data_IF_476863537753
#
_entry.id   IF_476863537753
#
_cell.length_a   1.000
_cell.length_b   1.000
_cell.length_c   1.000
_cell.angle_alpha   90.00
_cell.angle_beta   90.00
_cell.angle_gamma   90.00
#
_symmetry.space_group_name_H-M   'P 1'
#
loop_
_entity.id
_entity.type
_entity.pdbx_description
1 polymer ?
#
# COMPACT_ATOMS: atom_id res chain seq x y z
N UNK A 1 2.31 20.26 6.46
CA UNK A 1 1.26 20.28 5.43
C UNK A 1 0.65 21.21 4.46
N UNK A 2 1.24 21.17 3.14
CA UNK A 2 1.04 22.14 1.75
C UNK A 2 -0.14 21.35 0.79
N UNK A 3 -1.14 20.43 1.66
CA UNK A 3 -2.02 20.37 0.96
C UNK A 3 -3.41 21.48 1.17
N UNK A 4 -4.49 20.71 0.48
CA UNK A 4 -5.83 21.13 0.70
C UNK A 4 -7.05 19.88 1.16
N UNK A 5 -7.83 20.39 2.06
CA UNK A 5 -9.11 19.26 2.06
C UNK A 5 -9.97 19.13 1.47
N UNK A 6 -10.49 17.91 0.94
CA UNK A 6 -11.27 17.79 -0.23
C UNK A 6 -12.41 19.27 -0.33
N UNK A 7 -13.21 19.78 0.65
CA UNK A 7 -13.39 20.77 0.34
C UNK A 7 -12.59 22.67 -0.66
N UNK A 8 -11.42 22.31 -0.84
CA UNK A 8 -10.70 23.31 -1.55
C UNK A 8 -9.74 23.92 0.22
N UNK A 9 -9.85 24.09 1.23
CA UNK A 9 -9.22 24.55 1.97
C UNK A 9 -7.97 24.15 2.61
N UNK A 10 -6.97 25.27 2.30
CA UNK A 10 -5.58 24.52 3.25
C UNK A 10 -5.49 24.28 4.24
N UNK A 11 -4.52 23.21 4.42
CA UNK A 11 -4.47 22.51 5.57
C UNK A 11 -3.21 23.55 6.32
N UNK A 12 -2.78 24.56 6.11
CA UNK A 12 -1.68 25.37 6.29
C UNK A 12 -2.77 26.32 7.46
N UNK A 13 -3.65 26.87 6.86
CA UNK A 13 -4.62 26.78 7.60
C UNK A 13 -5.64 26.93 8.58
N UNK A 14 -5.92 25.26 8.48
CA UNK A 14 -6.74 24.61 9.32
C UNK A 14 -5.49 23.38 9.71
N UNK A 15 -4.79 23.83 10.51
CA UNK A 15 -3.48 22.62 10.70
C UNK A 15 -4.63 21.65 12.11
N UNK A 16 -4.09 20.26 11.60
CA UNK A 16 -4.96 19.27 12.22
C UNK A 16 -4.46 18.91 13.05
N UNK A 17 -5.01 18.73 14.20
CA UNK A 17 -3.94 18.40 15.97
C UNK A 17 -3.52 17.43 15.61
N UNK A 18 -2.23 17.38 16.31
CA UNK A 18 -1.97 15.90 16.73
C UNK A 18 -2.61 15.12 17.84
N UNK A 19 -2.85 13.84 17.70
CA UNK A 19 -3.42 12.68 18.66
C UNK A 19 -2.93 12.76 19.74
N UNK A 20 -2.89 12.49 20.88
CA UNK A 20 -2.39 12.25 21.61
C UNK A 20 -2.01 10.85 22.05
N UNK A 21 -0.70 10.46 23.13
CA UNK A 21 -0.72 9.01 23.13
C UNK A 21 -1.84 8.24 23.58
N UNK A 22 -2.76 8.61 24.69
CA UNK A 22 -3.84 7.71 24.78
C UNK A 22 -4.83 7.72 23.93
N UNK A 23 -5.14 8.61 23.07
CA UNK A 23 -5.80 8.55 21.38
C UNK A 23 -5.08 7.50 20.67
N UNK A 24 -4.20 7.22 20.41
CA UNK A 24 -3.62 6.58 19.79
C UNK A 24 -3.57 5.44 20.07
N UNK A 25 -3.61 4.91 21.22
CA UNK A 25 -3.59 3.33 22.39
C UNK A 25 -5.34 3.36 21.94
N UNK A 26 -6.13 4.28 22.05
CA UNK A 26 -7.77 3.78 21.87
C UNK A 26 -7.84 3.62 20.86
N UNK A 27 -7.59 4.01 19.69
CA UNK A 27 -7.44 3.92 18.46
C UNK A 27 -6.51 2.88 17.66
N UNK A 28 -5.76 1.98 18.31
CA UNK A 28 -5.05 0.81 18.16
C UNK A 28 -6.67 -0.26 18.63
N UNK A 29 -6.84 -0.21 20.05
CA UNK A 29 -7.92 -1.09 20.32
C UNK A 29 -9.01 -0.97 19.41
N UNK A 30 -9.58 0.45 18.54
CA UNK A 30 -10.59 0.24 17.40
C UNK A 30 -9.98 -0.23 16.40
N UNK A 31 -8.40 -0.49 16.07
CA UNK A 31 -8.63 -1.47 15.17
C UNK A 31 -9.17 -2.62 14.93
N UNK A 32 -8.49 -3.46 16.50
CA UNK A 32 -8.93 -5.05 16.38
C UNK A 32 -10.07 -4.80 16.94
N UNK A 33 -11.11 -3.81 16.95
CA UNK A 33 -12.46 -3.98 17.30
C UNK A 33 -13.80 -3.98 15.87
N UNK A 34 -12.67 -3.10 15.41
CA UNK A 34 -13.13 -2.96 13.61
C UNK A 34 -12.95 -4.60 12.64
N UNK A 35 -11.86 -4.98 13.04
CA UNK A 35 -11.74 -6.05 11.86
C UNK A 35 -12.59 -7.22 12.59
N UNK A 36 -12.77 -7.48 14.09
CA UNK A 36 -13.80 -7.91 14.88
C UNK A 36 -15.26 -7.91 14.07
N UNK A 37 -16.06 -6.94 14.07
CA UNK A 37 -16.77 -6.67 13.29
C UNK A 37 -16.57 -7.41 11.97
N UNK A 38 -15.66 -7.03 11.13
CA UNK A 38 -15.57 -7.61 9.59
C UNK A 38 -15.64 -8.91 9.60
N UNK A 39 -15.25 -9.63 10.71
CA UNK A 39 -14.78 -10.89 10.58
C UNK A 39 -16.57 -11.42 11.13
N UNK A 40 -17.27 -11.10 12.10
CA UNK A 40 -18.48 -11.58 12.53
C UNK A 40 -19.76 -11.05 11.08
N UNK A 41 -18.96 -9.97 10.25
CA UNK A 41 -20.69 -9.78 9.16
C UNK A 41 -20.16 -10.77 8.02
N UNK A 42 -19.01 -11.61 8.24
CA UNK A 42 -18.99 -13.02 7.49
C UNK A 42 -17.90 -12.36 6.73
N UNK A 43 -16.55 -11.67 6.53
CA UNK A 43 -15.64 -11.50 5.67
C UNK A 43 -14.18 -12.56 6.68
N UNK A 44 -13.44 -13.38 5.38
CA UNK A 44 -12.64 -13.98 5.66
C UNK A 44 -11.20 -13.57 6.96
N UNK A 45 -10.78 -12.21 6.36
CA UNK A 45 -10.23 -11.79 6.99
C UNK A 45 -9.95 -10.25 6.77
N UNK A 46 -8.62 -9.03 7.50
CA UNK A 46 -8.77 -7.64 6.86
C UNK A 46 -7.36 -7.17 6.27
N UNK A 47 -7.08 -6.77 5.18
CA UNK A 47 -6.46 -5.58 5.22
C UNK A 47 -5.64 -4.50 5.62
N UNK A 48 -4.53 -4.36 6.80
CA UNK A 48 -4.53 -3.05 7.49
C UNK A 48 -4.51 -2.12 6.28
N UNK A 49 -4.79 -0.74 6.22
CA UNK A 49 -4.55 0.23 5.41
C UNK A 49 -3.36 1.10 6.06
N UNK A 50 -2.17 0.74 5.36
CA UNK A 50 -0.86 1.36 5.78
C UNK A 50 0.02 2.28 4.58
N UNK A 51 -0.72 2.79 3.81
CA UNK A 51 -0.26 3.51 2.40
C UNK A 51 -1.19 4.36 2.22
N UNK A 52 -0.32 5.15 1.33
CA UNK A 52 -0.80 6.29 0.11
C UNK A 52 -1.16 7.36 0.83
N UNK A 53 -0.27 7.94 1.81
CA UNK A 53 -0.26 8.99 2.70
C UNK A 53 -2.06 8.92 3.72
N UNK A 54 -2.36 7.96 4.01
CA UNK A 54 -3.24 8.07 5.09
C UNK A 54 -2.92 7.66 6.83
N UNK A 55 -3.82 7.68 7.33
CA UNK A 55 -3.28 7.66 9.20
C UNK A 55 -2.24 7.04 9.36
N UNK A 56 -2.00 5.46 8.99
CA UNK A 56 -0.55 4.83 9.22
C UNK A 56 0.30 5.22 8.72
N UNK A 57 0.44 5.10 7.14
CA UNK A 57 1.22 5.82 6.87
C UNK A 57 2.01 7.33 6.76
N UNK A 58 1.09 8.43 7.74
CA UNK A 58 1.44 9.56 7.90
C UNK A 58 2.57 9.36 9.25
N UNK A 59 2.41 7.73 9.76
CA UNK A 59 3.09 8.18 11.21
C UNK A 59 4.55 7.65 10.73
N UNK A 60 4.75 6.52 9.73
CA UNK A 60 6.00 6.31 8.66
C UNK A 60 6.92 7.20 7.97
N UNK A 61 5.75 8.43 7.73
CA UNK A 61 7.37 9.12 6.71
C UNK A 61 7.46 10.66 7.92
N UNK A 62 8.80 10.58 7.81
CA UNK A 62 9.58 11.58 9.01
C UNK A 62 9.05 13.04 8.29
N UNK A 63 8.50 13.70 7.13
CA UNK A 63 8.26 14.73 6.58
C UNK A 63 7.28 14.73 7.03
N UNK A 64 5.64 14.21 7.54
CA UNK A 64 4.84 14.25 8.21
C UNK A 64 4.49 13.82 9.82
N UNK A 65 5.06 13.18 9.83
CA UNK A 65 5.36 12.58 11.14
C UNK A 65 6.75 13.62 12.20
N UNK A 66 6.08 14.89 12.51
CA UNK A 66 6.88 15.95 13.68
C UNK A 66 7.08 15.25 15.21
N UNK A 67 6.26 14.37 15.78
CA UNK A 67 6.09 13.58 17.08
C UNK A 67 7.43 13.79 17.75
N UNK A 68 7.24 13.91 18.86
CA UNK A 68 9.17 14.04 20.10
C UNK A 68 8.76 13.03 20.69
N UNK A 69 7.46 12.49 21.00
CA UNK A 69 6.93 11.21 21.73
C UNK A 69 7.78 9.97 21.34
N UNK A 70 7.47 9.01 21.60
CA UNK A 70 7.28 7.50 21.43
C UNK A 70 7.06 7.06 20.29
N UNK A 71 6.49 8.17 19.16
CA UNK A 71 5.61 7.32 18.10
C UNK A 71 6.05 8.32 16.73
N UNK A 72 7.28 9.45 17.17
CA UNK A 72 8.30 9.97 16.15
C UNK A 72 9.30 10.08 16.78
N UNK A 73 9.96 10.88 15.47
CA UNK A 73 11.27 11.02 15.38
C UNK A 73 12.17 9.55 14.94
N UNK A 74 12.69 8.47 15.62
CA UNK A 74 13.28 8.04 15.13
C UNK A 74 12.43 6.38 14.91
N UNK A 75 13.21 6.08 13.46
CA UNK A 75 12.78 4.99 12.51
C UNK A 75 11.79 3.78 13.69
N UNK A 76 12.19 3.48 14.82
CA UNK A 76 11.97 2.59 15.75
C UNK A 76 10.42 2.98 16.38
N UNK A 77 10.30 4.86 16.30
CA UNK A 77 9.15 4.95 17.06
C UNK A 77 8.10 5.11 16.51
N UNK A 78 8.64 5.67 14.87
CA UNK A 78 7.42 5.92 13.36
C UNK A 78 7.23 4.79 13.24
N UNK A 79 7.71 3.42 13.65
CA UNK A 79 6.96 2.30 13.01
C UNK A 79 6.20 1.79 13.97
N UNK A 80 6.05 1.90 15.29
CA UNK A 80 5.30 1.58 16.91
C UNK A 80 4.09 1.28 16.46
N UNK A 81 3.63 2.50 15.55
CA UNK A 81 1.76 2.28 15.52
C UNK A 81 1.56 1.54 14.61
N UNK A 82 1.76 1.44 13.45
CA UNK A 82 1.38 0.19 12.25
C UNK A 82 2.13 -1.44 13.18
N UNK A 83 3.08 -1.78 13.82
CA UNK A 83 3.26 -2.61 14.58
C UNK A 83 2.26 -3.05 15.51
N UNK A 84 1.65 -2.25 16.47
CA UNK A 84 1.15 -2.25 17.44
C UNK A 84 -0.18 -2.33 16.74
N UNK A 85 -1.22 -1.72 15.61
CA UNK A 85 -2.34 -2.04 15.09
C UNK A 85 -2.16 -3.54 14.20
N UNK A 86 -1.00 -4.03 14.18
CA UNK A 86 -0.98 -5.23 13.70
C UNK A 86 -0.95 -6.25 14.65
N UNK A 87 -0.06 -5.82 15.20
CA UNK A 87 -0.65 -6.97 16.64
C UNK A 87 -2.16 -7.21 17.82
N UNK A 88 -2.35 -5.44 17.38
CA UNK A 88 -3.89 -5.93 18.27
C UNK A 88 -5.23 -6.74 17.16
N UNK A 89 -5.02 -6.07 16.38
CA UNK A 89 -6.04 -6.70 15.21
C UNK A 89 -5.48 -8.14 14.84
N UNK A 90 -4.71 -8.77 14.71
CA UNK A 90 -4.14 -10.35 14.80
C UNK A 90 -4.39 -10.95 16.33
N UNK A 91 -4.30 -10.24 17.12
CA UNK A 91 -5.28 -10.90 18.55
C UNK A 91 -6.67 -10.90 18.50
N UNK A 92 -7.06 -9.88 18.01
CA UNK A 92 -8.75 -9.82 17.76
C UNK A 92 -9.26 -10.89 17.08
N UNK A 93 -8.73 -11.04 15.62
CA UNK A 93 -9.06 -12.45 14.72
C UNK A 93 -8.15 -13.55 14.27
N UNK A 94 -7.00 -13.90 14.99
CA UNK A 94 -6.05 -15.04 14.39
C UNK A 94 -5.48 -13.98 13.69
N UNK A 95 -3.69 -14.14 13.53
CA UNK A 95 -2.89 -13.58 12.73
C UNK A 95 -2.88 -14.16 11.63
N UNK A 96 -3.64 -15.30 10.97
CA UNK A 96 -3.63 -15.72 9.79
C UNK A 96 -4.71 -15.16 8.56
N UNK A 97 -5.75 -14.50 9.47
CA UNK A 97 -6.34 -13.32 8.78
C UNK A 97 -6.17 -11.96 8.79
N UNK A 98 -4.88 -11.88 8.76
CA UNK A 98 -4.48 -10.56 8.77
C UNK A 98 -2.99 -10.22 7.81
N UNK A 99 -4.06 -9.23 6.91
CA UNK A 99 -2.70 -8.70 6.16
C UNK A 99 -2.09 -7.11 6.06
N UNK A 100 -1.39 -6.27 5.75
CA UNK A 100 -1.31 -5.10 5.90
C UNK A 100 -0.99 -4.10 4.49
N UNK A 101 -1.50 -3.57 3.97
CA UNK A 101 -1.04 -2.60 2.38
C UNK A 101 0.00 -1.43 3.13
N UNK A 102 1.33 -0.98 2.46
CA UNK A 102 2.32 -0.65 2.67
C UNK A 102 2.71 0.12 1.09
N UNK A 103 3.36 1.33 1.32
CA UNK A 103 3.69 2.08 -0.20
C UNK A 103 4.78 3.36 -0.41
N UNK A 104 6.27 2.33 0.03
CA UNK A 104 6.92 3.27 0.52
C UNK A 104 7.74 4.06 -0.07
N UNK A 105 7.57 4.19 -1.37
CA UNK A 105 7.97 4.65 -2.09
C UNK A 105 6.50 5.82 -2.90
N UNK A 106 5.46 6.07 -2.41
CA UNK A 106 4.37 6.91 -2.71
C UNK A 106 4.73 8.01 -1.95
N UNK A 107 4.55 9.24 -3.16
CA UNK A 107 3.98 10.62 -2.53
C UNK A 107 2.72 10.97 -2.70
N UNK A 108 1.65 10.38 -2.60
CA UNK A 108 0.63 10.71 -2.48
C UNK A 108 0.11 11.13 -1.49
N UNK A 109 -0.60 12.27 -1.73
CA UNK A 109 -1.00 13.19 0.06
C UNK A 109 0.38 13.90 0.65
N UNK A 110 1.50 14.15 -0.37
CA UNK A 110 2.41 14.89 0.09
C UNK A 110 3.70 14.21 0.97
N UNK A 111 3.14 12.57 1.32
CA UNK A 111 3.85 12.17 1.89
C UNK A 111 5.44 11.58 1.40
N UNK A 112 6.27 11.85 2.41
CA UNK A 112 7.87 11.10 1.82
C UNK A 112 8.74 10.83 3.32
N UNK A 113 9.35 10.27 2.81
CA UNK A 113 10.49 9.34 3.52
C UNK A 113 12.11 10.18 3.36
N UNK A 114 12.73 10.47 4.49
CA UNK A 114 14.16 10.70 3.94
C UNK A 114 15.07 9.70 3.53
N UNK A 115 14.53 8.60 4.10
CA UNK A 115 15.32 7.46 4.03
C UNK A 115 14.65 6.26 4.09
N UNK A 116 13.38 6.10 3.37
CA UNK A 116 12.58 4.96 2.55
C UNK A 116 13.13 3.68 2.73
N UNK A 117 14.52 3.49 2.80
CA UNK A 117 15.02 2.31 2.19
C UNK A 117 15.17 1.75 3.94
N UNK A 118 15.79 2.56 4.58
CA UNK A 118 16.31 1.95 5.86
C UNK A 118 14.73 1.63 6.83
N UNK A 119 14.12 2.59 6.64
CA UNK A 119 12.58 2.83 7.29
C UNK A 119 11.99 1.76 7.46
N UNK A 120 11.48 1.12 5.51
CA UNK A 120 11.17 0.17 5.61
C UNK A 120 11.43 -1.54 5.40
N UNK A 121 12.72 -1.70 5.63
CA UNK A 121 13.60 -2.87 6.04
C UNK A 121 13.29 -2.81 7.12
N UNK A 122 13.71 -1.97 8.40
CA UNK A 122 13.07 -1.88 10.00
C UNK A 122 11.73 -2.62 10.28
N UNK A 123 10.97 -2.28 8.94
CA UNK A 123 9.37 -2.40 9.38
C UNK A 123 9.44 -3.95 9.07
N UNK A 124 9.56 -4.35 7.76
CA UNK A 124 9.87 -5.37 7.67
C UNK A 124 10.38 -6.32 8.13
N UNK A 125 11.62 -5.97 8.88
CA UNK A 125 12.52 -6.96 10.23
C UNK A 125 11.76 -7.23 11.43
N UNK A 126 11.15 -6.33 11.48
CA UNK A 126 10.11 -6.01 13.10
C UNK A 126 8.89 -7.01 12.70
N UNK A 127 8.41 -6.95 11.64
CA UNK A 127 7.07 -7.65 10.96
C UNK A 127 7.38 -8.87 10.85
N UNK A 128 9.14 -9.33 10.29
CA UNK A 128 9.08 -10.98 9.80
C UNK A 128 9.06 -11.68 11.13
N UNK A 129 9.98 -10.84 12.36
CA UNK A 129 10.50 -11.48 13.69
C UNK A 129 9.00 -11.20 14.94
N UNK A 130 8.35 -10.56 14.29
CA UNK A 130 6.99 -10.88 15.25
C UNK A 130 6.51 -12.51 15.41
N UNK A 131 6.00 -12.66 17.10
CA UNK A 131 5.41 -13.63 17.55
C UNK A 131 4.55 -14.33 16.21
N UNK A 132 4.26 -15.68 15.95
CA UNK A 132 3.91 -16.49 14.66
C UNK A 132 2.63 -16.52 15.49
N UNK A 133 2.02 -15.66 16.45
CA UNK A 133 0.33 -15.86 16.97
C UNK A 133 -0.39 -14.13 16.61
N UNK A 134 1.13 -13.18 16.68
CA UNK A 134 0.42 -12.00 15.73
C UNK A 134 0.96 -11.41 14.90
N UNK A 135 1.76 -12.67 13.85
CA UNK A 135 2.32 -12.01 12.82
C UNK A 135 1.74 -12.09 11.83
N UNK A 136 1.29 -10.97 10.45
CA UNK A 136 0.11 -10.87 10.08
C UNK A 136 0.83 -12.43 8.32
N UNK A 137 -0.36 -12.87 7.59
CA UNK A 137 -0.50 -13.40 6.76
C UNK A 137 0.57 -12.93 5.81
N UNK A 138 0.93 -11.80 5.10
CA UNK A 138 0.90 -11.36 4.25
C UNK A 138 1.51 -9.53 4.12
N UNK A 139 2.76 -9.13 3.51
CA UNK A 139 2.77 -7.71 3.47
C UNK A 139 2.18 -7.68 1.54
N UNK A 140 1.40 -6.34 1.54
CA UNK A 140 1.11 -6.46 -0.16
C UNK A 140 2.27 -4.82 -0.04
N UNK A 141 2.75 -4.34 -1.12
CA UNK A 141 3.35 -3.43 -1.19
C UNK A 141 3.13 -3.07 -2.69
N UNK A 142 3.05 -1.67 -2.62
CA UNK A 142 3.14 -1.04 -4.15
C UNK A 142 4.28 -0.64 -4.48
N UNK A 143 4.54 -0.75 -6.16
CA UNK A 143 5.79 -0.83 -6.83
C UNK A 143 6.13 0.76 -7.13
N UNK A 144 7.85 1.14 -6.75
CA UNK A 144 7.90 2.66 -6.63
C UNK A 144 7.93 3.05 -8.01
N UNK A 145 7.74 1.92 -8.98
CA UNK A 145 7.15 2.73 -10.70
C UNK A 145 5.61 3.28 -10.67
N UNK A 146 4.62 2.74 -9.63
CA UNK A 146 3.42 3.13 -9.71
C UNK A 146 3.24 4.24 -8.92
N UNK A 147 2.30 5.03 -9.68
CA UNK A 147 1.62 6.52 -8.93
C UNK A 147 0.22 6.80 -9.54
N UNK A 148 -0.47 7.31 -8.32
CA UNK A 148 -1.75 7.76 -8.63
C UNK A 148 -2.08 8.43 -9.72
N UNK A 149 -1.17 9.57 -10.13
CA UNK A 149 -1.20 10.52 -10.94
C UNK A 149 -0.17 10.67 -11.83
N UNK A 150 1.10 9.92 -11.73
CA UNK A 150 2.06 10.38 -12.90
C UNK A 150 2.14 9.12 -13.53
N UNK A 151 3.08 9.62 -14.65
CA UNK A 151 3.07 7.93 -15.33
C UNK A 151 4.64 7.56 -14.34
N UNK A 152 5.02 6.41 -15.47
CA UNK A 152 6.27 5.44 -14.75
C UNK A 152 6.87 6.65 -14.69
N UNK A 153 7.92 7.28 -15.96
CA UNK A 153 9.06 8.07 -15.93
C UNK A 153 9.01 8.93 -15.01
N UNK A 154 8.11 9.88 -15.25
CA UNK A 154 8.02 10.88 -14.23
C UNK A 154 7.61 10.65 -12.93
N UNK A 155 7.36 9.48 -12.47
CA UNK A 155 7.38 8.59 -11.14
C UNK A 155 8.52 8.87 -10.68
N UNK A 156 9.24 8.02 -11.58
CA UNK A 156 11.21 7.47 -11.27
C UNK A 156 11.77 8.70 -11.32
N UNK A 157 11.71 9.90 -12.10
CA UNK A 157 12.53 11.12 -12.61
C UNK A 157 11.80 12.31 -11.25
N UNK A 158 10.62 11.57 -9.95
CA UNK A 158 10.43 12.54 -9.05
C UNK A 158 11.41 12.20 -7.96
N UNK A 159 11.47 10.11 -7.64
CA UNK A 159 12.14 9.58 -6.71
C UNK A 159 13.32 10.05 -6.77
N UNK A 160 14.32 9.82 -8.15
CA UNK A 160 15.46 10.26 -8.22
C UNK A 160 15.79 11.94 -8.36
N UNK A 161 15.15 12.76 -8.22
CA UNK A 161 15.13 14.06 -7.89
C UNK A 161 15.58 14.29 -5.91
N UNK A 162 14.16 13.52 -5.11
CA UNK A 162 14.18 13.60 -4.34
C UNK A 162 15.22 12.79 -3.16
N UNK A 163 15.77 12.25 -3.83
CA UNK A 163 16.75 11.44 -3.40
C UNK A 163 18.22 12.14 -3.42
N UNK A 164 18.25 12.59 -4.47
CA UNK A 164 19.69 13.50 -4.94
C UNK A 164 19.13 14.53 -4.14
N UNK A 165 18.16 15.72 -4.00
CA UNK A 165 18.53 16.82 -3.06
C UNK A 165 18.35 16.48 -1.43
N UNK A 166 18.42 15.74 -0.80
CA UNK A 166 18.78 14.87 0.32
C UNK A 166 20.30 14.24 0.43
N UNK A 167 20.92 14.37 -0.56
CA UNK A 167 22.21 13.79 -0.70
C UNK A 167 22.08 11.70 0.46
N UNK A 168 21.16 11.46 -0.04
CA UNK A 168 20.76 10.04 0.04
C UNK A 168 21.51 9.08 -0.82
N UNK A 169 23.02 8.99 -1.08
CA UNK A 169 22.98 8.45 -2.06
C UNK A 169 22.52 6.68 -2.07
N UNK A 170 22.90 6.25 -3.92
CA UNK A 170 23.13 5.14 -4.92
C UNK A 170 22.74 3.95 -3.89
N UNK A 171 22.15 3.84 -2.75
CA UNK A 171 21.62 2.84 -2.10
C UNK A 171 20.01 2.66 -1.96
N UNK A 172 19.62 3.77 -1.84
CA UNK A 172 18.25 4.21 -2.26
C UNK A 172 17.81 4.05 -3.14
N UNK A 173 18.49 4.65 -4.28
CA UNK A 173 18.10 5.07 -5.81
C UNK A 173 18.09 3.35 -6.61
N UNK A 174 19.24 2.43 -5.74
CA UNK A 174 19.60 1.13 -6.20
C UNK A 174 18.26 -0.09 -5.84
N UNK A 175 17.61 0.24 -4.33
CA UNK A 175 16.71 -0.03 -3.88
C UNK A 175 15.54 0.08 -5.09
N UNK A 176 15.21 1.20 -5.52
CA UNK A 176 14.00 1.73 -5.92
C UNK A 176 14.52 0.73 -7.29
N UNK A 177 15.60 1.37 -7.93
CA UNK A 177 15.46 0.49 -9.33
C UNK A 177 15.53 -1.20 -9.25
N UNK A 178 16.02 -1.85 -8.19
CA UNK A 178 15.53 -2.91 -8.64
C UNK A 178 13.87 -3.35 -7.77
N UNK A 179 13.32 -2.47 -6.74
CA UNK A 179 11.75 -2.58 -6.84
C UNK A 179 11.89 -3.10 -5.66
N UNK A 180 10.59 -3.86 -4.93
CA UNK A 180 10.58 -4.13 -3.68
C UNK A 180 11.13 -5.51 -2.98
N UNK A 181 12.17 -6.28 -3.85
CA UNK A 181 13.09 -7.38 -3.69
C UNK A 181 13.39 -7.19 -2.37
N UNK A 182 14.15 -6.35 -1.63
CA UNK A 182 14.78 -6.31 -0.32
C UNK A 182 13.68 -6.56 0.70
N UNK A 183 12.69 -5.84 0.75
CA UNK A 183 11.80 -6.46 1.62
C UNK A 183 10.92 -7.80 1.78
N UNK A 184 10.83 -8.14 0.05
CA UNK A 184 10.54 -9.32 -0.29
C UNK A 184 11.37 -10.28 0.43
N UNK A 185 13.03 -10.34 0.60
CA UNK A 185 13.50 -11.42 1.22
C UNK A 185 13.73 -11.00 2.35
N UNK A 186 13.65 -10.11 3.41
CA UNK A 186 13.66 -9.48 4.90
C UNK A 186 12.27 -10.49 5.37
N UNK A 187 10.88 -10.31 4.32
CA UNK A 187 9.99 -11.46 4.86
C UNK A 187 9.57 -12.25 4.63
N UNK A 188 9.85 -13.06 4.08
CA UNK A 188 10.32 -14.69 3.74
C UNK A 188 10.90 -15.37 4.59
N UNK A 189 12.24 -14.60 5.37
CA UNK A 189 12.83 -15.10 6.41
C UNK A 189 11.58 -15.32 7.55
N UNK A 190 10.53 -14.82 7.94
CA UNK A 190 9.76 -14.99 8.83
C UNK A 190 8.35 -15.55 8.14
N UNK A 191 8.46 -16.44 6.48
CA UNK A 191 7.71 -16.90 6.42
C UNK A 191 5.91 -16.29 6.25
N UNK A 192 6.83 -14.82 6.07
CA UNK A 192 5.57 -13.81 5.68
C UNK A 192 5.30 -13.56 4.24
N UNK A 193 4.00 -13.89 3.53
CA UNK A 193 3.73 -13.97 2.31
C UNK A 193 3.47 -12.78 1.79
N UNK A 194 4.53 -12.30 0.42
CA UNK A 194 4.48 -10.76 -0.11
C UNK A 194 3.64 -10.91 -1.34
N UNK A 195 3.07 -9.82 -1.08
CA UNK A 195 1.94 -9.62 -2.40
C UNK A 195 2.11 -8.14 -3.01
N UNK A 196 3.05 -8.16 -4.44
CA UNK A 196 3.36 -6.64 -4.94
C UNK A 196 2.00 -5.86 -5.72
N UNK A 197 1.50 -5.04 -6.04
CA UNK A 197 1.10 -4.08 -6.88
C UNK A 197 1.77 -3.09 -7.28
N UNK A 198 1.01 -2.55 -8.82
CA UNK A 198 1.51 -1.49 -9.00
C UNK A 198 2.09 -1.56 -10.14
N UNK A 199 0.95 -1.25 -11.38
CA UNK A 199 1.31 -1.09 -12.91
C UNK A 199 1.22 -2.70 -13.50
N UNK A 200 0.86 -3.84 -12.94
CA UNK A 200 0.86 -5.03 -12.99
C UNK A 200 -0.22 -5.63 -14.45
N UNK A 201 0.05 -6.29 -15.46
CA UNK A 201 -0.97 -6.40 -16.41
C UNK A 201 -0.70 -8.05 -16.95
N UNK A 202 -0.78 -8.74 -17.99
CA UNK A 202 -0.65 -9.78 -17.95
C UNK A 202 0.84 -9.97 -18.64
N UNK A 203 1.44 -9.33 -19.34
CA UNK A 203 2.77 -9.72 -19.84
C UNK A 203 3.77 -9.47 -18.49
N UNK A 204 3.77 -8.82 -17.80
CA UNK A 204 4.57 -8.12 -16.53
C UNK A 204 4.65 -9.43 -15.06
N UNK A 205 3.16 -9.59 -14.95
CA UNK A 205 2.58 -10.39 -13.43
C UNK A 205 3.32 -11.66 -13.58
N UNK A 206 3.38 -12.75 -14.25
CA UNK A 206 4.03 -13.30 -14.27
C UNK A 206 5.24 -13.51 -13.98
N UNK A 207 6.00 -13.14 -15.09
CA UNK A 207 7.23 -13.08 -14.63
C UNK A 207 7.99 -12.77 -12.77
N UNK A 208 7.28 -11.84 -12.22
CA UNK A 208 7.58 -11.67 -11.26
C UNK A 208 7.76 -12.57 -10.40
N UNK A 209 6.42 -13.44 -10.39
CA UNK A 209 6.27 -14.13 -9.63
C UNK A 209 7.05 -15.25 -9.72
N UNK A 210 7.35 -15.81 -10.87
CA UNK A 210 8.39 -16.92 -11.30
C UNK A 210 9.68 -16.90 -11.09
N UNK A 211 9.90 -15.25 -10.88
CA UNK A 211 11.40 -15.19 -10.25
C UNK A 211 11.52 -14.70 -8.86
N UNK A 212 10.63 -15.43 -8.28
CA UNK A 212 10.43 -14.97 -6.80
C UNK A 212 10.17 -13.80 -6.20
N UNK A 213 9.76 -12.99 -6.78
CA UNK A 213 10.16 -11.52 -6.46
C UNK A 213 8.73 -11.36 -5.69
N UNK A 214 7.51 -12.01 -5.47
CA UNK A 214 6.46 -11.74 -4.99
C UNK A 214 5.44 -13.16 -5.19
N UNK A 215 4.84 -13.69 -4.11
CA UNK A 215 3.92 -14.49 -3.96
C UNK A 215 2.92 -14.50 -4.44
N UNK A 216 2.08 -13.29 -4.88
CA UNK A 216 0.60 -12.98 -5.61
C UNK A 216 1.25 -11.37 -5.81
N UNK A 217 0.14 -10.96 -7.51
CA UNK A 217 -0.22 -9.93 -7.94
C UNK A 217 -1.46 -9.20 -7.52
N UNK A 218 -1.03 -8.23 -7.47
CA UNK A 218 -2.48 -8.02 -7.55
C UNK A 218 -3.23 -6.81 -8.52
N UNK A 219 -3.97 -6.94 -9.10
CA UNK A 219 -4.58 -5.69 -10.49
C UNK A 219 -5.88 -4.93 -10.03
N UNK A 220 -5.43 -3.58 -10.06
CA UNK A 220 -6.47 -3.12 -9.70
C UNK A 220 -7.21 -2.14 -10.59
N UNK A 221 -6.64 -1.46 -11.75
CA UNK A 221 -7.48 -1.06 -13.09
C UNK A 221 -7.82 -1.70 -14.11
N UNK A 222 -6.87 -2.84 -14.12
CA UNK A 222 -7.85 -3.65 -14.99
C UNK A 222 -8.64 -4.58 -14.83
N UNK A 223 -8.63 -4.57 -13.17
CA UNK A 223 -9.80 -5.51 -12.52
C UNK A 223 -11.15 -4.68 -12.75
N UNK A 224 -11.01 -2.86 -12.46
CA UNK A 224 -12.09 -1.95 -12.81
C UNK A 224 -12.74 -1.98 -14.20
N UNK A 225 -11.85 -2.59 -15.36
CA UNK A 225 -12.58 -2.62 -16.30
C UNK A 225 -12.98 -4.19 -16.93
N UNK A 226 -12.34 -5.02 -16.51
CA UNK A 226 -12.79 -6.22 -16.53
C UNK A 226 -13.41 -7.30 -15.59
N UNK A 227 -14.66 -7.42 -15.49
CA UNK A 227 -15.24 -8.03 -13.99
C UNK A 227 -15.04 -9.41 -14.19
N UNK A 228 -14.45 -10.12 -15.00
CA UNK A 228 -14.00 -11.26 -15.27
C UNK A 228 -12.59 -11.24 -15.52
N UNK A 229 -11.80 -10.69 -15.23
CA UNK A 229 -10.28 -10.50 -15.49
C UNK A 229 -9.45 -11.52 -15.40
N UNK A 230 -9.85 -12.54 -14.19
CA UNK A 230 -9.41 -13.82 -13.39
C UNK A 230 -9.45 -14.89 -15.08
N UNK A 231 -10.34 -14.91 -16.01
CA UNK A 231 -11.16 -15.89 -16.73
C UNK A 231 -9.93 -15.16 -17.95
N UNK A 232 -10.33 -14.03 -18.54
CA UNK A 232 -9.82 -13.69 -19.42
C UNK A 232 -7.88 -13.52 -19.56
N UNK A 233 -7.42 -13.39 -18.22
CA UNK A 233 -5.69 -13.55 -17.90
C UNK A 233 -5.63 -15.10 -17.97
N UNK A 234 -6.35 -16.18 -17.44
CA UNK A 234 -5.81 -17.05 -17.23
C UNK A 234 -6.50 -18.23 -18.89
N UNK A 235 -7.47 -17.38 -19.85
CA UNK A 235 -7.77 -18.22 -21.28
C UNK A 235 -7.13 -17.43 -22.30
N UNK A 236 -6.14 -16.20 -21.87
CA UNK A 236 -5.47 -15.06 -23.03
C UNK A 236 -6.40 -14.42 -23.61
N UNK A 237 -7.58 -13.87 -23.23
CA UNK A 237 -8.58 -13.13 -23.96
C UNK A 237 -8.11 -11.65 -23.66
N UNK A 238 -8.61 -11.01 -24.91
CA UNK A 238 -8.24 -9.98 -25.03
C UNK A 238 -9.04 -8.62 -23.77
N UNK A 239 -8.52 -7.73 -23.05
CA UNK A 239 -8.67 -7.27 -22.14
C UNK A 239 -9.67 -5.37 -22.61
N UNK A 240 -10.53 -5.41 -21.80
CA UNK A 240 -10.82 -4.32 -22.05
C UNK A 240 -9.71 -2.89 -21.55
N UNK A 241 -9.66 -1.88 -22.30
CA UNK A 241 -9.23 -0.89 -21.92
C UNK A 241 -9.91 -0.21 -20.39
N UNK A 242 -9.18 0.57 -19.54
CA UNK A 242 -9.72 0.96 -18.58
C UNK A 242 -9.36 2.78 -18.81
N UNK A 243 -10.70 3.31 -18.43
CA UNK A 243 -10.28 4.93 -18.33
C UNK A 243 -10.01 5.08 -16.99
N UNK A 244 -8.79 6.12 -17.04
CA UNK A 244 -8.40 7.16 -15.55
C UNK A 244 -9.15 7.57 -15.23
N UNK A 245 -9.75 8.56 -16.42
CA UNK A 245 -10.72 9.56 -16.19
C UNK A 245 -12.48 9.81 -15.42
N UNK A 246 -12.92 8.49 -15.47
CA UNK A 246 -13.93 7.89 -14.56
C UNK A 246 -13.76 7.07 -13.44
N UNK A 247 -12.23 7.03 -13.12
CA UNK A 247 -12.02 6.72 -11.49
C UNK A 247 -12.38 7.43 -10.51
N UNK A 248 -12.42 8.22 -10.59
CA UNK A 248 -13.36 9.31 -9.20
C UNK A 248 -13.96 9.96 -10.15
N UNK A 249 -15.48 10.62 -9.61
CA UNK A 249 -16.29 11.83 -9.88
C UNK A 249 -16.82 11.36 -11.34
N UNK A 250 -16.71 10.65 -11.75
CA UNK A 250 -17.45 10.19 -13.14
C UNK A 250 -18.98 10.34 -13.46
N UNK A 251 -19.52 11.25 -14.26
CA UNK A 251 -21.13 11.53 -14.47
C UNK A 251 -21.86 10.57 -15.62
N UNK A 252 -22.60 9.94 -15.16
CA UNK A 252 -23.32 9.32 -14.16
C UNK A 252 -21.73 8.33 -13.36
N UNK A 253 -22.21 8.31 -12.02
CA UNK A 253 -20.90 7.55 -11.18
C UNK A 253 -20.78 6.02 -11.61
N UNK A 254 -21.15 5.41 -12.37
CA UNK A 254 -21.62 4.28 -13.19
C UNK A 254 -20.69 4.09 -14.39
N UNK A 255 -20.71 5.33 -15.16
CA UNK A 255 -19.23 5.30 -16.02
C UNK A 255 -18.11 4.51 -15.98
N UNK A 256 -17.56 3.85 -16.69
CA UNK A 256 -16.42 3.54 -16.56
C UNK A 256 -15.96 3.10 -15.21
N UNK A 257 -16.97 2.37 -14.70
CA UNK A 257 -16.44 1.66 -13.15
C UNK A 257 -17.65 0.41 -13.38
N UNK A 258 -18.89 0.34 -13.49
CA UNK A 258 -19.78 -0.80 -12.82
C UNK A 258 -20.19 -1.16 -14.55
N UNK A 259 -19.91 -0.76 -15.86
CA UNK A 259 -20.83 -0.63 -17.66
C UNK A 259 -19.82 -1.44 -17.87
N UNK A 260 -18.38 -1.67 -17.35
CA UNK A 260 -17.40 -2.56 -18.33
C UNK A 260 -18.05 -4.16 -18.92
N UNK A 261 -18.72 -4.64 -20.03
CA UNK A 261 -18.88 -5.86 -20.31
C UNK A 261 -17.61 -6.91 -19.81
N UNK A 262 -18.60 -8.41 -19.50
CA UNK A 262 -17.54 -9.51 -19.56
C UNK A 262 -16.98 -9.56 -20.70
N UNK A 263 -16.53 -10.46 -21.07
CA UNK A 263 -16.08 -11.08 -22.62
C UNK A 263 -17.52 -12.23 -22.88
N UNK A 264 -17.52 -11.91 -24.16
CA UNK A 264 -18.41 -12.69 -24.76
C UNK A 264 -17.28 -13.13 -26.13
N UNK A 265 -17.59 -14.41 -26.27
CA UNK A 265 -17.25 -15.44 -27.43
C UNK A 265 -18.27 -14.88 -29.03
N UNK A 266 -17.61 -14.28 -29.57
CA UNK A 266 -18.53 -13.78 -30.79
C UNK A 266 -19.00 -15.21 -31.36
N UNK A 267 -19.88 -15.76 -31.41
CA UNK A 267 -20.31 -16.77 -32.18
C UNK A 267 -20.81 -16.41 -34.08
N UNK A 268 -20.07 -16.77 -34.34
CA UNK A 268 -19.76 -16.21 -36.15
C UNK A 268 -20.64 -17.25 -36.11
N UNK A 269 -22.34 -16.59 -36.96
CA UNK A 269 -23.15 -16.93 -37.57
C UNK A 269 -23.03 -17.49 -39.14
#
# INVERSE_FOLDING_TARGET
>A
MNGNYFDGTSCSEFPPRPMTVEEIQELVKEFGAAAKRAVEAGFDGVEIHGANGYLLDQFLHDNVNKRTDNYGGSVENRSRFPLEVIQEVAKAIGADRVGIRLSPFNYFQDTKDSNPAEHWDYLCEQIATLPKEVRPAYVHMVEPRFDEVLDEQAKLDALSAYTSDKGIEAEATRKTKHGLHSFRNILKKGDVKFIAAGGFDRDNAAPKVEADDADLIIFGRWFIANPDLPKRLAEGLELNAYDRSTFYGADPPQKGYTDYPTFEVKVEA
#
